data_IF_668712050268
#
_entry.id   IF_668712050268
#
_cell.length_a   1.000
_cell.length_b   1.000
_cell.length_c   1.000
_cell.angle_alpha   90.00
_cell.angle_beta   90.00
_cell.angle_gamma   90.00
#
_symmetry.space_group_name_H-M   'P 1'
#
loop_
_entity.id
_entity.type
_entity.pdbx_description
1 polymer ?
#
# COMPACT_ATOMS: atom_id res chain seq x y z
N UNK A 1 7.19 3.66 -32.36
CA UNK A 1 6.83 3.90 -30.59
C UNK A 1 6.92 2.89 -30.20
N UNK A 2 6.24 1.95 -30.29
CA UNK A 2 6.69 0.67 -29.45
C UNK A 2 7.80 -0.12 -29.62
N UNK A 3 8.22 -0.41 -31.09
CA UNK A 3 9.73 -0.98 -30.93
C UNK A 3 10.84 -0.19 -30.18
N UNK A 4 10.94 1.21 -29.73
CA UNK A 4 11.81 1.64 -28.95
C UNK A 4 11.15 1.26 -27.47
N UNK A 5 10.35 0.91 -27.75
CA UNK A 5 9.93 0.45 -25.91
C UNK A 5 10.34 -1.16 -25.71
N UNK A 6 10.08 -1.77 -26.65
CA UNK A 6 10.75 -3.01 -26.82
C UNK A 6 12.20 -3.40 -26.83
N UNK A 7 12.80 -2.42 -27.08
CA UNK A 7 14.23 -2.28 -27.06
C UNK A 7 15.06 -1.40 -26.07
N UNK A 8 13.78 -0.98 -25.48
CA UNK A 8 14.27 -0.31 -24.27
C UNK A 8 15.19 1.09 -24.32
N UNK A 9 14.67 1.54 -25.33
CA UNK A 9 15.40 3.02 -25.47
C UNK A 9 15.25 3.79 -25.48
N UNK A 10 13.68 4.06 -25.27
CA UNK A 10 13.22 4.99 -24.45
C UNK A 10 13.46 5.53 -23.41
N UNK A 11 13.39 7.32 -22.88
CA UNK A 11 13.66 8.32 -21.42
C UNK A 11 12.67 7.18 -21.02
N UNK A 12 13.09 7.09 -19.53
CA UNK A 12 12.05 6.74 -18.32
C UNK A 12 10.95 7.24 -18.20
N UNK A 13 10.50 8.63 -18.27
CA UNK A 13 9.27 9.01 -18.86
C UNK A 13 8.11 8.45 -19.84
N UNK A 14 8.42 8.84 -20.86
CA UNK A 14 8.11 8.26 -22.66
C UNK A 14 7.77 6.75 -21.95
N UNK A 15 9.20 5.92 -21.22
CA UNK A 15 8.39 4.55 -21.07
C UNK A 15 7.39 4.12 -19.92
N UNK A 16 7.38 4.75 -19.35
CA UNK A 16 5.69 4.64 -17.86
C UNK A 16 5.01 5.28 -19.21
N UNK A 17 5.14 6.81 -19.17
CA UNK A 17 3.81 7.00 -20.74
C UNK A 17 3.35 5.63 -21.37
N UNK A 18 4.14 5.16 -22.01
CA UNK A 18 3.73 4.03 -23.25
C UNK A 18 3.36 2.67 -22.38
N UNK A 19 3.92 2.32 -21.45
CA UNK A 19 3.27 1.05 -20.87
C UNK A 19 1.85 1.18 -19.97
N UNK A 20 1.37 3.01 -19.66
CA UNK A 20 0.05 3.14 -19.14
C UNK A 20 -0.95 3.14 -20.12
N UNK A 21 -0.14 2.93 -21.14
CA UNK A 21 -1.42 3.33 -22.39
C UNK A 21 -1.28 1.87 -22.75
N UNK A 22 -0.71 1.06 -22.92
CA UNK A 22 -0.94 -0.32 -23.49
C UNK A 22 -1.54 -1.00 -21.99
N UNK A 23 -1.05 -0.73 -20.97
CA UNK A 23 -2.12 -1.64 -19.78
C UNK A 23 -3.35 -1.09 -20.05
N UNK A 24 -4.01 0.08 -20.59
CA UNK A 24 -5.70 0.76 -21.22
C UNK A 24 -6.05 0.77 -22.42
N UNK A 25 -4.98 0.08 -23.41
CA UNK A 25 -5.78 0.12 -24.83
C UNK A 25 -5.15 -1.68 -25.29
N UNK A 26 -6.40 -2.47 -25.61
CA UNK A 26 -6.21 -3.82 -25.61
C UNK A 26 -5.50 -4.03 -26.93
N UNK A 27 -5.82 -2.98 -27.92
CA UNK A 27 -5.40 -3.03 -29.40
C UNK A 27 -3.62 -3.03 -29.55
N UNK A 28 -3.17 -1.86 -28.68
CA UNK A 28 -1.73 -1.91 -28.20
C UNK A 28 -1.00 -2.95 -27.37
N UNK A 29 -1.86 -3.90 -26.81
CA UNK A 29 -1.37 -4.63 -25.82
C UNK A 29 -0.89 -5.78 -26.60
N UNK A 30 -2.39 -6.08 -27.66
CA UNK A 30 -2.12 -7.40 -28.36
C UNK A 30 -1.22 -6.97 -29.47
N UNK A 31 -1.01 -5.42 -30.23
CA UNK A 31 0.05 -5.32 -31.31
C UNK A 31 1.77 -5.72 -30.27
N UNK A 32 1.44 -5.18 -29.10
CA UNK A 32 2.91 -5.21 -28.71
C UNK A 32 3.19 -6.91 -28.25
N UNK A 33 2.25 -7.69 -28.29
CA UNK A 33 2.36 -9.26 -28.04
C UNK A 33 3.34 -9.55 -28.93
N UNK A 34 2.22 -9.28 -30.04
CA UNK A 34 2.72 -9.81 -31.47
C UNK A 34 4.55 -9.43 -31.91
N UNK A 35 4.61 -8.29 -31.71
CA UNK A 35 5.89 -7.77 -31.81
C UNK A 35 6.95 -8.66 -31.35
N UNK A 36 6.88 -9.19 -29.51
CA UNK A 36 7.42 -9.98 -28.75
C UNK A 36 7.40 -11.42 -29.27
N UNK A 37 6.36 -11.89 -29.83
CA UNK A 37 6.45 -13.34 -30.80
C UNK A 37 7.45 -13.06 -31.65
N UNK A 38 7.45 -12.37 -32.65
CA UNK A 38 8.53 -11.98 -33.95
C UNK A 38 10.07 -11.56 -33.77
N UNK A 39 9.94 -10.64 -31.94
CA UNK A 39 11.20 -11.13 -31.87
C UNK A 39 11.71 -12.26 -31.18
N UNK A 40 11.02 -12.87 -30.42
CA UNK A 40 11.42 -13.94 -29.95
C UNK A 40 11.53 -15.18 -30.97
N UNK A 41 11.31 -15.20 -32.47
CA UNK A 41 11.32 -15.78 -33.74
C UNK A 41 12.49 -15.71 -34.26
N UNK A 42 13.01 -14.01 -33.99
CA UNK A 42 13.97 -13.79 -34.52
C UNK A 42 15.28 -14.03 -33.91
N UNK A 43 15.14 -14.07 -32.56
CA UNK A 43 16.32 -14.77 -31.16
C UNK A 43 16.79 -16.04 -31.28
N UNK A 44 15.60 -16.74 -32.09
CA UNK A 44 15.53 -18.44 -32.30
C UNK A 44 16.19 -18.83 -33.06
N UNK A 45 15.71 -18.56 -34.16
CA UNK A 45 16.71 -18.35 -35.99
C UNK A 45 18.06 -18.22 -35.51
N UNK A 46 18.72 -17.38 -34.67
CA UNK A 46 20.30 -16.95 -34.81
C UNK A 46 20.90 -18.29 -33.73
N UNK A 47 21.64 -18.36 -35.02
CA UNK A 47 22.47 -19.86 -33.76
C UNK A 47 22.88 -19.55 -33.01
N UNK A 48 22.73 -20.26 -32.04
CA UNK A 48 23.29 -20.37 -30.96
C UNK A 48 24.98 -19.81 -30.64
N UNK A 49 24.89 -18.27 -29.70
CA UNK A 49 26.38 -18.06 -29.79
C UNK A 49 27.35 -18.84 -28.89
N UNK A 50 28.05 -19.88 -29.15
CA UNK A 50 29.22 -20.46 -28.87
C UNK A 50 29.62 -19.79 -26.98
N UNK A 51 28.19 -20.68 -26.10
CA UNK A 51 28.58 -20.13 -24.59
C UNK A 51 29.54 -20.49 -24.24
N UNK A 52 30.59 -19.76 -23.84
CA UNK A 52 31.84 -20.42 -23.45
C UNK A 52 31.22 -21.17 -21.85
N UNK A 53 32.25 -22.42 -21.43
CA UNK A 53 31.32 -22.95 -20.07
C UNK A 53 31.08 -22.33 -18.89
N UNK A 54 31.97 -21.14 -19.11
CA UNK A 54 32.35 -20.75 -17.52
C UNK A 54 31.21 -19.70 -17.59
N UNK A 55 30.60 -19.59 -18.81
CA UNK A 55 29.70 -17.87 -18.92
C UNK A 55 28.14 -17.74 -17.75
N UNK A 56 28.00 -19.48 -17.77
CA UNK A 56 26.63 -19.91 -16.15
C UNK A 56 27.20 -19.46 -14.78
N UNK A 57 28.52 -19.99 -14.72
CA UNK A 57 29.36 -19.57 -13.29
C UNK A 57 29.42 -17.82 -13.55
N UNK A 58 29.82 -17.35 -14.51
CA UNK A 58 29.93 -15.48 -14.37
C UNK A 58 28.46 -15.00 -14.13
N UNK A 59 28.02 -15.61 -14.72
CA UNK A 59 26.08 -14.85 -14.73
C UNK A 59 25.66 -15.16 -13.13
N UNK A 60 25.74 -16.23 -12.49
CA UNK A 60 25.17 -16.64 -11.06
C UNK A 60 26.39 -15.93 -10.21
N UNK A 61 27.44 -15.84 -10.58
CA UNK A 61 28.68 -15.04 -9.75
C UNK A 61 28.15 -13.74 -9.34
N UNK A 62 27.69 -12.92 -10.65
CA UNK A 62 27.34 -11.60 -10.97
C UNK A 62 26.00 -10.99 -10.28
N UNK A 63 25.41 -12.09 -10.74
CA UNK A 63 23.78 -12.13 -10.11
C UNK A 63 23.91 -12.28 -8.63
N UNK A 64 24.60 -13.17 -7.84
CA UNK A 64 24.71 -13.21 -6.48
C UNK A 64 25.47 -12.17 -5.97
N UNK A 65 26.63 -11.02 -6.77
CA UNK A 65 27.14 -10.21 -6.40
C UNK A 65 26.40 -8.53 -6.36
N UNK A 66 25.04 -8.63 -7.84
CA UNK A 66 24.60 -7.66 -7.47
C UNK A 66 24.09 -7.22 -6.35
N UNK A 67 23.46 -6.04 -6.04
CA UNK A 67 23.93 -4.99 -5.00
C UNK A 67 22.34 -4.94 -4.90
N UNK A 68 21.31 -5.43 -3.82
CA UNK A 68 19.96 -5.62 -3.74
C UNK A 68 19.29 -4.51 -4.48
N UNK A 69 18.29 -4.62 -5.51
CA UNK A 69 17.39 -3.80 -5.51
C UNK A 69 16.81 -2.91 -4.38
N UNK A 70 16.93 -1.54 -4.57
CA UNK A 70 16.36 -0.91 -3.23
C UNK A 70 14.64 -0.71 -3.39
N UNK A 71 13.88 -1.75 -2.51
CA UNK A 71 12.64 -2.21 -2.44
C UNK A 71 12.11 -0.44 -2.42
N UNK A 72 11.09 -0.39 -3.10
CA UNK A 72 10.38 0.91 -3.37
C UNK A 72 9.75 1.10 -1.93
N UNK A 73 10.12 1.94 -1.10
CA UNK A 73 9.35 2.32 0.07
C UNK A 73 8.17 2.67 -0.28
N UNK A 74 7.09 2.12 -0.36
CA UNK A 74 5.81 2.67 -0.61
C UNK A 74 5.62 3.46 1.14
N UNK A 75 6.25 4.72 1.23
CA UNK A 75 5.65 5.46 2.49
C UNK A 75 4.66 5.58 3.19
N UNK A 76 5.25 4.34 3.99
CA UNK A 76 3.69 3.70 5.14
C UNK A 76 3.13 4.96 5.96
N UNK A 77 3.69 5.90 6.05
CA UNK A 77 3.14 7.49 6.49
C UNK A 77 2.33 7.86 5.53
N UNK A 78 2.11 7.71 3.89
CA UNK A 78 1.27 8.17 3.44
C UNK A 78 -0.18 7.32 3.35
N UNK A 79 -0.03 5.80 3.73
CA UNK A 79 -1.13 5.14 3.79
C UNK A 79 -1.68 5.26 5.36
N UNK A 80 -0.97 5.64 6.35
CA UNK A 80 -1.13 6.12 7.30
C UNK A 80 -2.11 7.77 7.46
N UNK A 81 -1.56 8.21 6.69
CA UNK A 81 -2.05 9.76 6.57
C UNK A 81 -3.49 9.93 5.79
N UNK A 82 -3.58 8.76 5.07
CA UNK A 82 -4.90 8.98 3.91
C UNK A 82 -5.70 7.84 4.74
N UNK A 83 -5.33 7.16 5.48
CA UNK A 83 -5.96 6.29 6.59
C UNK A 83 -6.81 7.46 7.48
N UNK A 84 -6.30 8.30 8.01
CA UNK A 84 -6.42 9.43 9.34
C UNK A 84 -7.51 10.07 8.61
N UNK A 85 -7.36 10.92 7.46
CA UNK A 85 -7.94 11.54 6.59
C UNK A 85 -9.36 11.08 6.17
N UNK A 86 -9.17 9.67 5.87
CA UNK A 86 -10.56 8.99 5.83
C UNK A 86 -11.53 8.95 7.00
N UNK A 87 -10.83 8.54 8.29
CA UNK A 87 -11.19 8.37 9.49
C UNK A 87 -12.13 9.94 9.72
N UNK A 88 -11.39 10.85 10.28
CA UNK A 88 -11.82 11.54 10.01
C UNK A 88 -12.73 12.47 9.08
N UNK A 89 -12.69 12.52 8.19
CA UNK A 89 -13.76 12.67 7.71
C UNK A 89 -15.31 12.38 7.67
N UNK A 90 -14.99 10.75 7.86
CA UNK A 90 -16.29 10.11 8.11
C UNK A 90 -16.89 10.10 9.55
N UNK A 91 -16.30 11.10 10.55
CA UNK A 91 -16.49 10.99 12.06
C UNK A 91 -17.20 12.50 11.77
N UNK A 92 -16.54 13.45 11.10
CA UNK A 92 -16.91 14.72 11.02
C UNK A 92 -18.57 14.86 10.19
N UNK A 93 -18.81 13.72 9.30
CA UNK A 93 -19.63 13.84 8.53
C UNK A 93 -20.64 12.98 9.15
N UNK A 94 -20.53 12.25 10.10
CA UNK A 94 -21.83 12.09 11.33
C UNK A 94 -22.48 12.69 12.05
N UNK A 95 -20.75 13.57 12.76
CA UNK A 95 -21.43 14.69 13.23
C UNK A 95 -21.87 15.97 12.72
N UNK A 96 -21.69 16.03 11.55
CA UNK A 96 -22.33 17.27 10.70
C UNK A 96 -23.96 16.54 10.44
N UNK A 97 -24.15 15.57 10.52
CA UNK A 97 -25.79 14.93 10.30
C UNK A 97 -26.48 14.50 11.37
N UNK A 98 -25.81 14.17 12.43
CA UNK A 98 -26.90 13.52 13.41
C UNK A 98 -26.70 14.50 14.38
N UNK A 99 -26.72 15.97 14.23
CA UNK A 99 -27.47 17.41 14.99
C UNK A 99 -27.13 17.58 15.99
N UNK A 100 -25.48 16.81 16.49
CA UNK A 100 -24.98 17.33 17.27
C UNK A 100 -24.36 18.55 17.76
N UNK A 101 -24.69 19.44 16.95
CA UNK A 101 -24.07 20.63 17.55
C UNK A 101 -25.04 21.28 18.85
N UNK A 102 -25.72 20.91 18.98
CA UNK A 102 -26.40 20.95 20.19
C UNK A 102 -25.77 20.20 21.85
N UNK A 103 -25.27 19.44 21.52
CA UNK A 103 -24.75 18.36 22.48
C UNK A 103 -23.13 18.90 22.90
N UNK A 104 -22.44 19.72 22.13
CA UNK A 104 -21.14 20.26 22.31
C UNK A 104 -21.34 21.50 23.18
N UNK A 105 -22.38 22.41 22.74
CA UNK A 105 -22.65 23.44 23.80
C UNK A 105 -23.23 23.10 25.02
N UNK A 106 -23.83 22.52 25.18
CA UNK A 106 -24.25 21.59 26.34
C UNK A 106 -23.40 21.19 27.17
N UNK A 107 -22.15 20.38 26.68
CA UNK A 107 -21.28 20.05 27.44
C UNK A 107 -20.04 21.04 28.16
N UNK A 108 -20.45 21.87 27.40
CA UNK A 108 -19.12 23.51 27.67
C UNK A 108 -20.44 24.24 28.59
N UNK A 109 -21.38 24.27 28.67
CA UNK A 109 -22.14 24.79 30.03
C UNK A 109 -22.34 23.32 31.06
N UNK A 110 -22.15 22.43 31.00
CA UNK A 110 -22.03 21.53 32.23
C UNK A 110 -20.73 21.68 32.78
N UNK A 111 -19.78 22.10 32.65
CA UNK A 111 -18.70 22.20 33.10
C UNK A 111 -18.65 23.09 34.66
N UNK A 112 -19.33 24.08 34.50
CA UNK A 112 -20.13 24.55 35.86
C UNK A 112 -20.70 24.03 37.13
N UNK A 113 -21.58 22.78 36.95
CA UNK A 113 -21.91 22.50 37.87
C UNK A 113 -22.04 20.79 38.04
N UNK A 114 -20.94 20.06 37.96
CA UNK A 114 -20.45 18.95 37.56
C UNK A 114 -19.72 17.92 39.15
N UNK A 115 -20.87 17.76 39.96
CA UNK A 115 -20.42 16.93 40.65
C UNK A 115 -21.69 15.92 40.95
N UNK A 116 -22.66 16.99 41.20
CA UNK A 116 -24.21 16.17 41.47
C UNK A 116 -24.85 16.12 40.66
N UNK A 117 -24.41 16.66 39.23
CA UNK A 117 -25.13 16.55 37.88
C UNK A 117 -24.90 15.12 37.12
N UNK A 118 -23.55 14.86 37.78
CA UNK A 118 -22.79 13.65 36.64
C UNK A 118 -23.90 12.27 37.18
N UNK A 119 -24.31 12.41 37.80
CA UNK A 119 -25.12 11.26 38.34
C UNK A 119 -26.43 10.88 38.04
N UNK A 120 -27.21 11.97 38.09
CA UNK A 120 -28.38 12.07 36.80
C UNK A 120 -28.32 11.98 35.39
N UNK A 121 -27.49 12.97 34.66
CA UNK A 121 -27.22 12.40 33.78
C UNK A 121 -26.67 11.22 33.02
N UNK A 122 -26.18 10.23 33.89
CA UNK A 122 -25.73 8.72 33.56
C UNK A 122 -26.99 7.99 33.78
N UNK A 123 -27.98 8.27 34.45
CA UNK A 123 -29.46 7.80 35.02
C UNK A 123 -30.21 8.13 33.33
N UNK A 124 -31.00 9.83 33.40
CA UNK A 124 -31.20 9.97 32.49
C UNK A 124 -30.73 9.49 30.67
N UNK A 125 -29.34 8.85 30.20
CA UNK A 125 -28.55 8.58 29.33
C UNK A 125 -29.12 7.07 28.75
N UNK A 126 -29.42 6.22 30.04
CA UNK A 126 -29.25 5.19 30.34
C UNK A 126 -30.78 4.69 29.03
N UNK A 127 -31.81 5.29 28.36
CA UNK A 127 -32.25 4.30 27.67
C UNK A 127 -31.43 4.97 25.76
N UNK A 128 -31.18 6.17 25.91
CA UNK A 128 -29.94 6.28 24.56
C UNK A 128 -28.53 5.67 24.21
N UNK A 129 -28.19 4.95 25.46
CA UNK A 129 -26.60 4.22 25.44
C UNK A 129 -26.87 3.23 24.92
N UNK A 130 -27.81 2.56 24.24
CA UNK A 130 -27.54 1.36 23.07
C UNK A 130 -26.55 1.84 22.00
N UNK A 131 -27.49 2.62 21.33
CA UNK A 131 -26.71 3.23 20.26
C UNK A 131 -25.26 3.96 20.65
N UNK A 132 -24.90 4.35 21.82
CA UNK A 132 -23.98 5.40 21.35
C UNK A 132 -22.68 4.22 22.03
N UNK A 133 -23.02 3.38 22.75
CA UNK A 133 -22.53 2.10 23.48
C UNK A 133 -22.18 1.07 21.88
N UNK A 134 -23.14 0.84 21.01
CA UNK A 134 -22.90 0.53 19.89
C UNK A 134 -21.58 1.21 18.74
N UNK A 135 -21.82 2.65 18.93
CA UNK A 135 -21.11 3.37 17.90
C UNK A 135 -19.66 3.18 18.48
N UNK A 136 -19.16 3.17 19.80
CA UNK A 136 -18.19 3.27 20.75
C UNK A 136 -17.53 1.80 20.39
N UNK A 137 -17.95 0.74 20.71
CA UNK A 137 -17.99 -0.61 20.32
C UNK A 137 -17.56 -0.98 19.02
N UNK A 138 -18.21 -0.05 17.42
CA UNK A 138 -17.54 -0.38 16.56
C UNK A 138 -16.57 0.35 15.74
N UNK A 139 -16.57 1.77 16.65
CA UNK A 139 -15.14 2.18 16.33
C UNK A 139 -13.90 1.64 17.48
N UNK A 140 -13.88 0.93 18.15
CA UNK A 140 -12.89 0.04 18.90
C UNK A 140 -12.31 -0.86 17.89
N UNK A 141 -13.69 -1.78 17.67
CA UNK A 141 -13.31 -3.24 16.80
C UNK A 141 -13.16 -2.65 15.29
N UNK A 142 -13.01 -0.95 14.56
CA UNK A 142 -12.56 -0.78 13.32
C UNK A 142 -10.64 -0.30 14.06
N UNK A 143 -10.53 -0.02 14.73
CA UNK A 143 -9.38 0.34 15.55
C UNK A 143 -8.41 -1.20 15.71
N UNK A 144 -9.02 -1.88 16.14
CA UNK A 144 -8.52 -3.38 16.43
C UNK A 144 -8.09 -4.36 15.33
N UNK A 145 -9.06 -4.01 14.33
CA UNK A 145 -9.36 -4.59 13.15
C UNK A 145 -7.60 -4.49 12.21
N UNK A 146 -7.79 -2.51 12.62
CA UNK A 146 -6.52 -1.92 11.40
C UNK A 146 -5.08 -2.38 12.14
N UNK A 147 -4.99 -2.62 13.58
CA UNK A 147 -3.77 -2.75 14.27
C UNK A 147 -3.56 -4.20 13.83
N UNK A 148 -4.71 -4.47 13.82
CA UNK A 148 -4.43 -6.66 13.31
C UNK A 148 -3.97 -6.10 11.96
N UNK A 149 -4.35 -5.82 11.25
CA UNK A 149 -4.04 -5.72 9.60
C UNK A 149 -2.66 -4.95 9.37
N UNK A 150 -2.35 -4.01 10.24
CA UNK A 150 -0.87 -3.74 10.31
C UNK A 150 0.14 -4.41 11.07
N UNK A 151 -0.09 -4.73 11.95
CA UNK A 151 0.96 -6.20 12.28
C UNK A 151 0.65 -7.40 11.69
N UNK A 152 -0.34 -7.71 11.09
CA UNK A 152 0.02 -8.57 9.90
C UNK A 152 0.63 -8.28 8.86
N UNK A 153 0.54 -7.38 8.32
CA UNK A 153 1.29 -6.75 7.09
C UNK A 153 2.82 -6.67 7.47
N UNK A 154 3.19 -6.18 8.36
CA UNK A 154 4.67 -5.93 9.05
C UNK A 154 5.33 -7.47 9.31
N UNK A 155 4.62 -8.52 10.17
CA UNK A 155 5.14 -9.91 10.10
C UNK A 155 5.23 -10.47 8.59
N UNK A 156 4.71 -10.38 7.53
CA UNK A 156 4.53 -10.98 6.31
C UNK A 156 5.09 -10.29 5.33
N UNK A 157 6.11 -9.10 5.47
CA UNK A 157 6.82 -8.29 5.07
C UNK A 157 8.39 -8.28 5.74
N UNK A 158 8.25 -8.91 6.87
CA UNK A 158 9.35 -9.13 7.65
C UNK A 158 10.64 -10.10 7.01
N UNK A 159 10.17 -11.10 6.49
CA UNK A 159 10.46 -12.40 6.17
C UNK A 159 11.00 -12.24 5.18
N UNK A 160 10.82 -11.60 4.11
CA UNK A 160 11.92 -11.54 3.31
C UNK A 160 12.57 -10.33 3.47
N UNK A 161 13.40 -9.53 4.62
CA UNK A 161 14.70 -8.77 4.87
C UNK A 161 15.53 -9.24 5.53
N UNK A 162 15.78 -10.49 5.97
CA UNK A 162 16.29 -11.76 6.47
C UNK A 162 16.28 -12.64 5.98
N UNK A 163 17.53 -13.18 5.01
CA UNK A 163 18.84 -13.15 5.56
C UNK A 163 20.25 -12.95 4.63
N UNK A 164 21.54 -12.58 4.99
CA UNK A 164 22.65 -12.71 4.59
C UNK A 164 23.77 -11.98 4.87
N UNK A 165 23.43 -11.01 5.83
CA UNK A 165 25.20 -9.71 6.03
C UNK A 165 25.83 -10.34 6.93
N UNK A 166 25.83 -12.00 6.99
CA UNK A 166 26.95 -12.41 8.20
C UNK A 166 27.84 -13.75 7.65
N UNK A 167 27.72 -13.40 5.66
CA UNK A 167 28.84 -14.60 4.93
C UNK A 167 29.69 -14.03 4.42
N UNK A 168 30.76 -13.40 4.92
CA UNK A 168 31.82 -12.69 3.57
C UNK A 168 32.64 -12.21 4.14
N UNK A 169 33.05 -12.36 5.28
CA UNK A 169 34.81 -11.76 6.18
C UNK A 169 35.90 -12.85 5.87
N UNK A 170 36.03 -13.85 5.34
CA UNK A 170 37.57 -14.61 5.60
C UNK A 170 38.04 -14.93 3.99
N UNK A 171 38.72 -14.26 3.87
CA UNK A 171 40.17 -14.10 2.48
C UNK A 171 40.72 -12.77 2.80
#
# INVERSE_FOLDING_TARGET
MLDHYLEGTLRPRKALEVSTHVAECDRCAALLEELRVIDGLLLTARAPARMTPDFTKAVVSAAAAAPPKPARRVPFLAALIGYLVVAWAIAAFALARGGGVGTVAALVASEQQSIAAAGAALRALAPAAPLAAAAVTAVLLIDIFLVLAVIYGYRRLRPAAAPNHLRGVRS
#
